data_IF_967464101396
#
_entry.id   IF_967464101396
#
_cell.length_a   1.000
_cell.length_b   1.000
_cell.length_c   1.000
_cell.angle_alpha   90.00
_cell.angle_beta   90.00
_cell.angle_gamma   90.00
#
_symmetry.space_group_name_H-M   'P 1'
#
loop_
_entity.id
_entity.type
_entity.pdbx_description
1 polymer ?
#
# COMPACT_ATOMS: atom_id res chain seq x y z
N UNK A 1 2.79 -5.03 -7.20
CA UNK A 1 2.33 -6.14 -7.91
C UNK A 1 1.21 -6.38 -7.79
N UNK A 2 0.09 -6.22 -8.86
CA UNK A 2 -1.27 -6.24 -9.16
C UNK A 2 -2.03 -7.38 -8.37
N UNK A 3 -2.91 -6.76 -7.77
CA UNK A 3 -3.49 -7.44 -6.59
C UNK A 3 -5.01 -8.60 -6.99
N UNK A 4 -5.15 -8.02 -8.68
CA UNK A 4 -6.01 -8.75 -8.99
C UNK A 4 -5.15 -10.01 -9.47
N UNK A 5 -6.19 -11.14 -9.95
CA UNK A 5 -6.00 -12.28 -10.21
C UNK A 5 -6.12 -11.84 -12.03
N UNK A 6 -5.52 -13.83 -12.57
CA UNK A 6 -5.47 -13.34 -13.80
C UNK A 6 -6.64 -13.74 -14.33
N UNK A 7 -7.54 -14.57 -13.70
CA UNK A 7 -8.82 -14.40 -14.06
C UNK A 7 -9.59 -13.28 -14.09
N UNK A 8 -9.90 -12.65 -13.19
CA UNK A 8 -10.35 -10.46 -12.96
C UNK A 8 -9.65 -9.95 -14.45
N UNK A 9 -8.48 -10.17 -14.60
CA UNK A 9 -8.13 -9.48 -15.67
C UNK A 9 -8.21 -9.39 -17.15
N UNK A 10 -8.45 -11.02 -17.42
CA UNK A 10 -9.40 -11.14 -18.58
C UNK A 10 -10.70 -10.82 -19.02
N UNK A 11 -11.37 -10.74 -17.24
CA UNK A 11 -13.18 -10.63 -17.15
C UNK A 11 -12.68 -8.88 -18.14
N UNK A 12 -11.83 -7.99 -17.03
CA UNK A 12 -11.98 -6.88 -17.53
C UNK A 12 -11.51 -6.34 -19.19
N UNK A 13 -10.24 -7.39 -19.49
CA UNK A 13 -9.95 -7.01 -21.14
C UNK A 13 -11.59 -7.66 -22.05
N UNK A 14 -12.22 -8.88 -21.47
CA UNK A 14 -12.79 -9.29 -22.22
C UNK A 14 -14.09 -8.40 -22.41
N UNK A 15 -14.32 -7.51 -20.98
CA UNK A 15 -15.46 -7.00 -21.07
C UNK A 15 -15.49 -5.23 -21.91
N UNK A 16 -14.07 -4.89 -22.02
CA UNK A 16 -13.78 -4.49 -23.29
C UNK A 16 -13.18 -4.43 -24.59
N UNK A 17 -13.67 -5.95 -24.87
CA UNK A 17 -13.40 -6.12 -26.59
C UNK A 17 -11.46 -6.52 -26.34
N UNK A 18 -10.69 -6.61 -25.60
CA UNK A 18 -8.96 -6.70 -25.84
C UNK A 18 -9.05 -8.00 -25.68
N UNK A 19 -7.94 -7.89 -26.74
CA UNK A 19 -7.69 -9.52 -26.69
C UNK A 19 -6.65 -9.98 -25.10
N UNK A 20 -7.37 -11.13 -24.47
CA UNK A 20 -7.11 -12.07 -23.34
C UNK A 20 -5.67 -13.00 -23.41
N UNK A 21 -5.03 -12.95 -24.31
CA UNK A 21 -4.02 -14.04 -24.40
C UNK A 21 -2.59 -13.56 -24.41
N UNK A 22 -1.98 -14.10 -23.37
CA UNK A 22 -0.44 -13.26 -22.92
C UNK A 22 -0.67 -13.97 -21.34
N UNK A 23 0.51 -13.05 -20.54
CA UNK A 23 1.34 -13.29 -19.54
C UNK A 23 0.46 -12.27 -18.38
N UNK A 24 0.31 -12.47 -17.07
CA UNK A 24 -0.44 -11.35 -16.34
C UNK A 24 -0.03 -10.36 -16.41
N UNK A 25 1.25 -9.68 -16.99
CA UNK A 25 2.08 -8.39 -16.36
C UNK A 25 1.22 -7.86 -18.07
N UNK A 26 1.26 -8.51 -19.41
CA UNK A 26 1.01 -7.97 -20.56
C UNK A 26 -0.78 -7.80 -20.26
N UNK A 27 -1.31 -8.26 -19.80
CA UNK A 27 -2.66 -8.42 -19.38
C UNK A 27 -3.36 -7.15 -18.73
N UNK A 28 -2.01 -6.58 -17.69
CA UNK A 28 -2.00 -5.47 -16.76
C UNK A 28 -2.07 -4.46 -17.81
N UNK A 29 -1.04 -4.63 -18.74
CA UNK A 29 -0.18 -3.21 -19.63
C UNK A 29 -1.37 -2.95 -20.45
N UNK A 30 -1.87 -3.76 -21.19
CA UNK A 30 -3.31 -3.78 -21.79
C UNK A 30 -4.27 -2.71 -21.19
N UNK A 31 -4.75 -3.02 -20.18
CA UNK A 31 -4.98 -2.57 -19.27
C UNK A 31 -5.18 -1.36 -18.89
N UNK A 32 -4.05 -0.66 -18.59
CA UNK A 32 -3.11 0.78 -18.42
C UNK A 32 -3.21 1.37 -19.53
N UNK A 33 -3.32 0.90 -20.69
CA UNK A 33 -2.96 1.57 -22.35
C UNK A 33 -4.17 1.89 -22.73
N UNK A 34 -5.48 1.34 -22.22
CA UNK A 34 -6.45 1.75 -22.68
C UNK A 34 -7.27 3.12 -21.66
N UNK A 35 -6.13 3.15 -20.77
CA UNK A 35 -6.78 4.30 -19.39
C UNK A 35 -7.36 3.76 -18.27
N UNK A 36 -7.35 1.97 -18.08
CA UNK A 36 -7.55 1.78 -16.87
C UNK A 36 -6.76 2.19 -15.61
N UNK A 37 -7.35 2.98 -14.36
CA UNK A 37 -6.05 3.46 -13.52
C UNK A 37 -5.59 2.30 -12.98
N UNK A 38 -4.14 2.06 -12.37
CA UNK A 38 -4.00 1.09 -11.51
C UNK A 38 -4.42 1.05 -10.24
N UNK A 39 -5.04 1.76 -9.72
CA UNK A 39 -6.30 2.32 -8.44
C UNK A 39 -7.30 0.97 -8.88
N UNK A 40 -8.22 0.78 -9.94
CA UNK A 40 -8.86 0.01 -9.85
C UNK A 40 -8.72 -1.61 -10.50
N UNK A 41 -7.36 -1.87 -9.93
CA UNK A 41 -6.48 -2.79 -10.21
C UNK A 41 -5.75 -3.10 -9.17
N UNK A 42 -6.07 -2.58 -8.14
CA UNK A 42 -6.01 -2.37 -6.69
C UNK A 42 -7.45 -2.46 -5.95
N UNK A 43 -7.63 -3.93 -6.11
CA UNK A 43 -8.95 -4.05 -5.70
C UNK A 43 -9.65 -3.87 -4.18
N UNK A 44 -9.96 -2.87 -3.83
CA UNK A 44 -11.19 -2.32 -2.38
C UNK A 44 -11.87 -2.80 -1.80
N UNK A 45 -12.30 -3.55 -2.96
CA UNK A 45 -13.78 -3.91 -2.36
C UNK A 45 -13.99 -5.25 -1.35
N UNK A 46 -13.12 -5.82 -1.16
CA UNK A 46 -13.10 -7.14 0.00
C UNK A 46 -13.25 -6.22 1.21
N UNK A 47 -13.45 -5.00 2.26
CA UNK A 47 -13.56 -4.24 3.21
C UNK A 47 -15.04 -4.41 3.37
N UNK A 48 -16.09 -4.71 2.59
CA UNK A 48 -17.29 -4.29 2.53
C UNK A 48 -18.40 -5.70 2.73
N UNK A 49 -17.88 -6.26 3.90
CA UNK A 49 -18.52 -7.40 4.56
C UNK A 49 -18.93 -7.50 5.82
N UNK A 50 -19.57 -7.00 6.86
CA UNK A 50 -19.70 -7.21 8.09
C UNK A 50 -18.54 -7.90 9.03
N UNK A 51 -19.35 -7.35 10.26
CA UNK A 51 -19.10 -6.97 11.93
C UNK A 51 -18.37 -6.63 12.87
N UNK A 52 -19.14 -5.57 13.56
CA UNK A 52 -18.76 -5.87 15.08
C UNK A 52 -17.29 -6.47 15.90
N UNK A 53 -16.70 -5.42 16.50
CA UNK A 53 -16.66 -6.30 17.84
C UNK A 53 -14.92 -6.63 17.97
N UNK A 54 -13.92 -5.76 18.80
CA UNK A 54 -12.98 -6.25 19.71
C UNK A 54 -11.98 -7.21 19.13
N UNK A 55 -10.69 -6.39 19.04
CA UNK A 55 -9.33 -7.63 19.13
C UNK A 55 -8.00 -6.82 18.56
N UNK A 56 -7.61 -6.40 19.20
CA UNK A 56 -6.25 -5.16 18.97
C UNK A 56 -5.63 -6.61 19.35
N UNK A 57 -4.73 -7.44 18.51
CA UNK A 57 -3.86 -8.19 18.51
C UNK A 57 -2.85 -7.88 16.92
N UNK A 58 -1.87 -7.13 17.56
CA UNK A 58 -0.95 -6.75 16.26
C UNK A 58 0.12 -7.39 16.42
N UNK A 59 -0.33 -8.35 15.71
CA UNK A 59 0.64 -9.66 15.45
C UNK A 59 1.77 -8.95 14.35
N UNK A 60 3.53 -8.65 14.85
CA UNK A 60 4.13 -8.51 14.19
C UNK A 60 4.29 -9.43 13.00
N UNK A 61 4.05 -8.96 12.22
CA UNK A 61 4.44 -9.75 10.35
C UNK A 61 5.96 -9.18 10.05
N UNK A 62 6.60 -10.02 10.39
CA UNK A 62 7.99 -10.26 9.99
C UNK A 62 7.75 -10.27 8.29
N UNK A 63 8.36 -9.15 8.03
CA UNK A 63 9.71 -8.72 6.86
C UNK A 63 8.86 -9.22 5.16
N UNK A 64 8.36 -8.02 4.50
CA UNK A 64 9.05 -7.91 3.12
C UNK A 64 8.55 -6.74 2.82
N UNK A 65 9.09 -5.42 2.90
CA UNK A 65 9.64 -4.30 2.71
C UNK A 65 11.07 -4.10 2.21
N UNK A 66 11.92 -3.99 1.44
CA UNK A 66 12.99 -3.75 0.94
C UNK A 66 13.62 -2.87 0.76
N UNK A 67 13.07 -1.95 0.05
CA UNK A 67 13.78 -0.66 -0.41
C UNK A 67 12.97 0.59 -0.34
N UNK A 68 11.63 0.55 0.05
CA UNK A 68 11.20 2.22 0.58
C UNK A 68 11.50 1.95 1.94
N UNK A 69 11.95 1.14 2.72
CA UNK A 69 12.12 1.24 3.64
C UNK A 69 13.80 1.68 4.53
N UNK A 70 14.32 1.58 3.56
CA UNK A 70 15.73 2.48 3.59
C UNK A 70 15.28 4.07 4.10
N UNK A 71 14.55 4.58 3.25
CA UNK A 71 14.50 5.91 2.93
C UNK A 71 13.22 6.14 4.51
N UNK A 72 12.57 5.21 4.87
CA UNK A 72 11.24 5.52 5.78
C UNK A 72 12.07 5.24 7.27
N UNK A 73 13.09 4.22 7.81
CA UNK A 73 14.09 4.02 8.82
C UNK A 73 14.72 5.35 8.53
N UNK A 74 15.51 6.05 7.52
CA UNK A 74 16.61 7.41 8.01
C UNK A 74 15.71 8.80 8.16
N UNK A 75 14.07 8.43 7.40
CA UNK A 75 13.14 9.39 8.24
C UNK A 75 12.73 9.65 9.96
N UNK A 76 11.95 8.31 10.16
CA UNK A 76 12.12 8.16 11.31
C UNK A 76 12.82 8.44 12.59
N UNK A 77 14.64 7.85 11.84
CA UNK A 77 15.47 8.19 13.13
C UNK A 77 15.55 9.69 12.90
N UNK A 78 15.82 10.51 12.15
CA UNK A 78 15.51 11.87 12.38
C UNK A 78 14.55 12.75 13.06
N UNK A 79 13.23 12.05 12.41
CA UNK A 79 12.10 12.56 13.41
C UNK A 79 12.13 12.10 15.31
N UNK A 80 12.54 10.91 15.63
CA UNK A 80 13.31 10.75 16.80
C UNK A 80 14.48 11.79 17.63
N UNK A 81 15.27 12.40 17.05
CA UNK A 81 16.18 12.76 17.23
C UNK A 81 15.56 14.66 17.04
N UNK A 82 15.02 15.02 16.70
CA UNK A 82 14.02 16.25 16.21
C UNK A 82 13.00 16.32 17.94
N UNK A 83 12.08 15.05 18.03
CA UNK A 83 11.44 14.92 18.75
C UNK A 83 12.47 14.93 20.04
N UNK A 84 13.52 14.40 20.73
CA UNK A 84 14.03 15.00 21.52
C UNK A 84 14.99 15.49 21.85
N UNK A 85 15.55 16.73 20.86
CA UNK A 85 15.80 18.16 21.18
C UNK A 85 14.88 18.96 21.37
N UNK A 86 13.46 18.63 20.71
CA UNK A 86 12.04 19.42 21.25
C UNK A 86 11.95 19.33 22.10
N UNK A 87 11.65 17.94 22.93
CA UNK A 87 11.59 18.17 24.51
C UNK A 87 12.27 18.45 25.75
N UNK A 88 13.51 18.70 24.96
CA UNK A 88 14.37 19.26 25.99
C UNK A 88 14.79 20.32 25.67
N UNK A 89 14.32 21.25 24.78
CA UNK A 89 14.15 22.60 24.84
C UNK A 89 12.67 22.90 25.61
N UNK A 90 11.31 22.11 25.25
CA UNK A 90 10.12 22.37 26.47
C UNK A 90 10.68 22.05 27.82
N UNK A 91 11.72 21.05 28.46
CA UNK A 91 11.87 21.01 29.73
C UNK A 91 12.92 22.25 30.20
N UNK A 92 13.12 22.63 29.60
CA UNK A 92 14.34 24.20 29.55
C UNK A 92 13.47 25.12 29.55
N UNK A 93 12.58 25.60 28.80
CA UNK A 93 11.52 26.75 28.71
C UNK A 93 10.73 26.24 29.93
N UNK A 94 10.57 25.40 30.62
CA UNK A 94 9.18 25.10 31.84
C UNK A 94 10.13 25.23 33.28
N UNK A 95 11.67 25.06 33.18
CA UNK A 95 12.68 25.34 34.27
C UNK A 95 12.65 27.12 34.49
N UNK A 96 12.81 27.87 33.61
CA UNK A 96 12.81 29.25 32.78
C UNK A 96 11.40 29.99 33.43
#
# INVERSE_FOLDING_TARGET
MSTLTVAELKEKLKNRDLPTAGLKNELVRRLLDVGVPPEELLDVHSLGGISDGSGSHLEATCGEEGMHNSREIDLLRKERDLAQRKAELLRREIEL
#
